data_IF_165226059085
#
_entry.id   IF_165226059085
#
_cell.length_a   1.000
_cell.length_b   1.000
_cell.length_c   1.000
_cell.angle_alpha   90.00
_cell.angle_beta   90.00
_cell.angle_gamma   90.00
#
_symmetry.space_group_name_H-M   'P 1'
#
loop_
_entity.id
_entity.type
_entity.pdbx_description
1 polymer ?
#
# COMPACT_ATOMS: atom_id res chain seq x y z
N UNK A 1 -8.33 -6.68 -4.84
CA UNK A 1 -6.90 -6.92 -4.46
C UNK A 1 -6.48 -8.07 -3.45
N UNK A 2 -6.59 -9.18 -3.21
CA UNK A 2 -6.31 -10.14 -1.85
C UNK A 2 -4.99 -9.74 -1.20
N UNK A 3 -5.32 -10.16 0.00
CA UNK A 3 -4.31 -10.04 1.07
C UNK A 3 -2.64 -9.81 0.60
N UNK A 4 -2.38 -10.90 0.36
CA UNK A 4 -0.69 -11.87 -0.12
C UNK A 4 -0.28 -10.50 -1.42
N UNK A 5 -1.31 -9.93 -1.93
CA UNK A 5 -1.02 -9.35 -3.29
C UNK A 5 -0.77 -8.00 -2.87
N UNK A 6 -1.64 -7.22 -1.79
CA UNK A 6 -1.07 -6.06 -1.03
C UNK A 6 0.03 -6.10 0.17
N UNK A 7 0.59 -7.03 0.70
CA UNK A 7 2.08 -7.45 1.33
C UNK A 7 2.89 -8.20 0.13
N UNK A 8 2.67 -7.57 -1.15
CA UNK A 8 3.40 -7.90 -2.20
C UNK A 8 3.81 -6.29 -2.54
N UNK A 9 3.10 -5.37 -2.39
CA UNK A 9 2.71 -4.01 -2.79
C UNK A 9 3.75 -3.80 -1.86
N UNK A 10 3.61 -3.63 -0.25
CA UNK A 10 4.38 -3.18 0.89
C UNK A 10 5.71 -3.67 0.60
N UNK A 11 6.25 -4.52 0.62
CA UNK A 11 7.14 -5.13 0.45
C UNK A 11 7.80 -4.36 -1.02
N UNK A 12 7.61 -4.71 -2.24
CA UNK A 12 7.68 -3.78 -2.91
C UNK A 12 8.19 -2.43 -3.14
N UNK A 13 7.12 -1.62 -2.16
CA UNK A 13 7.35 -0.52 -2.34
C UNK A 13 8.50 0.30 -1.32
N UNK A 14 8.61 -0.73 -0.27
CA UNK A 14 9.61 -0.33 1.14
C UNK A 14 10.84 -0.74 0.00
N UNK A 15 11.04 -1.77 -0.72
CA UNK A 15 12.21 -1.63 -1.47
C UNK A 15 12.61 -0.53 -2.39
N UNK A 16 11.80 0.08 -3.20
CA UNK A 16 11.95 1.07 -4.14
C UNK A 16 12.03 2.32 -3.32
N UNK A 17 11.25 2.58 -2.24
CA UNK A 17 11.83 3.84 -1.29
C UNK A 17 12.66 3.72 -0.76
N UNK A 18 13.39 2.52 -0.33
CA UNK A 18 13.96 2.72 0.85
C UNK A 18 13.99 2.66 2.23
N UNK A 19 12.36 2.63 2.49
CA UNK A 19 11.95 2.39 4.28
C UNK A 19 11.21 1.27 4.03
N UNK A 20 11.11 1.54 5.93
CA UNK A 20 10.55 0.52 6.20
C UNK A 20 8.59 0.31 6.59
N UNK A 21 8.87 1.25 6.01
CA UNK A 21 7.13 1.57 6.46
C UNK A 21 6.55 1.89 5.35
N UNK A 22 5.11 1.88 4.99
CA UNK A 22 4.61 2.27 3.96
C UNK A 22 2.91 2.32 4.20
N UNK A 23 2.68 3.50 4.08
CA UNK A 23 1.34 3.58 4.35
C UNK A 23 0.22 3.78 3.10
N UNK A 24 -0.86 2.87 3.88
CA UNK A 24 -2.11 2.46 2.96
C UNK A 24 -3.11 3.25 2.94
N UNK A 25 -3.84 4.02 2.05
CA UNK A 25 -4.51 4.76 2.34
C UNK A 25 -6.19 3.89 1.52
N UNK A 26 -6.90 4.57 1.17
CA UNK A 26 -8.07 4.49 0.52
C UNK A 26 -8.91 2.77 0.46
N UNK A 27 -9.59 2.44 -0.50
CA UNK A 27 -10.25 1.28 -0.29
C UNK A 27 -9.46 -0.46 -0.02
N UNK A 28 -7.78 -0.24 -0.18
CA UNK A 28 -7.10 -1.41 -0.20
C UNK A 28 -6.77 -1.82 1.24
N UNK A 29 -6.69 -0.39 2.25
CA UNK A 29 -6.69 -0.22 3.69
C UNK A 29 -7.46 -1.14 4.50
N UNK A 30 -8.65 -1.47 4.01
CA UNK A 30 -9.68 -2.38 5.00
C UNK A 30 -8.83 -3.98 4.85
N UNK A 31 -8.01 -4.20 4.17
CA UNK A 31 -7.08 -5.35 4.14
C UNK A 31 -6.48 -5.65 5.48
N UNK A 32 -6.07 -4.51 6.03
CA UNK A 32 -5.14 -4.19 7.42
C UNK A 32 -6.02 -4.63 8.33
N UNK A 33 -7.01 -4.55 8.54
CA UNK A 33 -8.49 -5.00 9.63
C UNK A 33 -8.76 -6.33 9.23
N UNK A 34 -9.34 -6.31 8.37
CA UNK A 34 -9.97 -7.41 7.63
C UNK A 34 -9.09 -8.28 6.36
N UNK A 35 -8.12 -9.14 6.74
CA UNK A 35 -7.13 -10.05 5.92
C UNK A 35 -8.42 -11.05 5.22
N UNK A 36 -9.50 -11.09 5.47
CA UNK A 36 -10.63 -12.03 4.61
C UNK A 36 -11.25 -11.14 4.27
N UNK A 37 -11.40 -10.29 3.74
CA UNK A 37 -12.77 -9.18 3.28
C UNK A 37 -13.45 -9.92 2.36
N UNK A 38 -14.85 -9.38 2.13
CA UNK A 38 -15.87 -10.48 1.27
C UNK A 38 -15.25 -9.73 -0.27
N UNK A 39 -15.49 -10.54 -1.19
CA UNK A 39 -14.85 -10.34 -2.28
C UNK A 39 -15.64 -9.49 -2.99
N UNK A 40 -16.69 -8.89 -2.59
CA UNK A 40 -17.01 -7.34 -3.15
C UNK A 40 -16.17 -6.36 -2.51
N UNK A 41 -15.36 -6.09 -2.10
CA UNK A 41 -14.46 -5.41 -1.53
C UNK A 41 -13.34 -5.49 -2.29
N UNK A 42 -13.07 -6.40 -2.70
CA UNK A 42 -11.45 -7.35 -3.15
C UNK A 42 -11.87 -7.07 -4.87
N UNK A 43 -12.19 -6.15 -5.38
CA UNK A 43 -12.18 -5.97 -7.09
C UNK A 43 -10.88 -4.78 -7.29
N UNK A 44 -10.99 -4.25 -6.36
CA UNK A 44 -9.30 -3.06 -7.23
C UNK A 44 -8.24 -4.05 -7.24
N UNK A 45 -7.55 -3.20 -8.42
CA UNK A 45 -6.49 -3.58 -9.11
C UNK A 45 -5.45 -3.08 -8.30
N UNK A 46 -5.65 -2.06 -7.84
CA UNK A 46 -4.75 -1.03 -7.42
C UNK A 46 -4.62 -0.45 -5.70
N UNK A 47 -3.28 -0.13 -4.97
CA UNK A 47 -3.58 0.46 -3.77
C UNK A 47 -2.76 1.34 -3.71
N UNK A 48 -3.69 2.42 -2.82
CA UNK A 48 -3.08 3.75 -2.47
C UNK A 48 -2.41 4.05 -1.86
N UNK A 49 -0.78 4.38 -1.81
CA UNK A 49 0.20 4.19 -0.85
C UNK A 49 1.37 5.13 -1.12
N UNK A 50 2.20 5.14 0.15
CA UNK A 50 3.38 5.93 -0.15
C UNK A 50 4.20 5.09 1.22
N UNK A 51 5.62 5.84 1.02
CA UNK A 51 6.58 5.76 2.32
C UNK A 51 6.26 6.64 3.46
N UNK A 52 6.63 6.00 4.43
CA UNK A 52 5.87 6.94 6.13
C UNK A 52 7.07 7.68 6.39
N UNK A 53 8.13 7.31 6.02
CA UNK A 53 9.42 8.38 6.36
C UNK A 53 9.76 8.99 5.14
N UNK A 54 9.91 8.61 3.81
CA UNK A 54 10.11 9.21 2.77
C UNK A 54 8.84 9.71 1.87
N UNK A 55 7.77 10.14 2.52
CA UNK A 55 6.49 10.37 1.45
C UNK A 55 6.93 11.07 0.31
N UNK A 56 8.17 11.96 0.26
CA UNK A 56 8.40 12.66 -1.53
C UNK A 56 9.06 11.39 -2.28
N UNK A 57 9.18 10.03 -1.81
CA UNK A 57 9.36 8.60 -3.04
C UNK A 57 7.76 8.28 -3.18
N UNK A 58 6.71 8.87 -3.41
CA UNK A 58 5.46 8.12 -3.87
C UNK A 58 5.19 7.95 -5.39
N UNK A 59 5.93 9.55 -5.96
CA UNK A 59 6.27 8.89 -7.41
C UNK A 59 7.04 8.27 -7.93
N UNK A 60 8.45 7.76 -7.33
CA UNK A 60 9.12 7.35 -7.73
C UNK A 60 8.17 5.69 -7.67
N UNK A 61 7.79 5.14 -6.39
CA UNK A 61 6.97 3.81 -6.46
C UNK A 61 6.00 3.39 -7.54
N UNK A 62 4.94 4.45 -7.96
CA UNK A 62 4.19 4.94 -9.05
C UNK A 62 4.89 4.76 -10.60
N UNK A 63 6.34 5.37 -10.46
CA UNK A 63 7.10 5.30 -11.55
C UNK A 63 7.56 3.69 -12.03
N UNK A 64 7.61 3.11 -10.60
CA UNK A 64 8.00 2.01 -11.00
C UNK A 64 7.35 0.47 -10.82
N UNK A 65 6.05 0.62 -10.04
CA UNK A 65 5.58 -0.55 -9.98
C UNK A 65 3.77 0.01 -10.13
N UNK A 66 3.60 0.79 -10.78
CA UNK A 66 2.14 1.77 -10.92
C UNK A 66 1.37 1.28 -12.24
N UNK A 67 0.33 1.54 -12.63
CA UNK A 67 -0.57 1.62 -13.64
C UNK A 67 0.46 1.31 -15.20
N UNK A 68 0.37 0.20 -15.90
CA UNK A 68 0.98 0.06 -16.85
C UNK A 68 2.25 -0.85 -16.67
N UNK A 69 2.78 0.07 -15.40
CA UNK A 69 4.27 -0.23 -15.36
C UNK A 69 4.76 -2.59 -15.55
N UNK A 70 5.37 -2.46 -16.24
CA UNK A 70 5.87 -4.18 -15.88
C UNK A 70 5.75 -4.95 -15.09
N UNK A 71 5.19 -4.89 -13.81
CA UNK A 71 5.06 -5.22 -12.59
C UNK A 71 3.55 -5.23 -12.53
N UNK A 72 2.35 -4.56 -13.53
CA UNK A 72 1.31 -3.96 -13.43
C UNK A 72 0.97 -5.56 -14.41
N UNK A 73 1.70 -5.38 -15.27
CA UNK A 73 1.48 -6.32 -16.43
C UNK A 73 1.50 -7.80 -16.61
N UNK A 74 2.85 -7.88 -15.33
CA UNK A 74 2.98 -9.53 -14.87
C UNK A 74 1.99 -9.95 -13.86
N UNK A 75 1.76 -8.74 -12.84
CA UNK A 75 1.19 -9.63 -11.61
C UNK A 75 -0.69 -8.97 -11.58
N UNK A 76 -1.15 -7.94 -12.48
CA UNK A 76 -2.69 -7.70 -12.34
C UNK A 76 -3.05 -7.02 -11.80
N UNK A 77 -1.88 -6.29 -10.73
CA UNK A 77 -2.46 -5.27 -9.39
C UNK A 77 -1.01 -4.19 -9.81
N UNK A 78 -1.43 -3.14 -8.85
CA UNK A 78 0.04 -2.28 -8.64
C UNK A 78 -0.55 -1.05 -7.40
N UNK A 79 0.38 -0.51 -7.28
CA UNK A 79 0.60 0.28 -6.66
C UNK A 79 0.31 2.08 -6.92
N UNK A 80 -0.68 2.49 -6.61
CA UNK A 80 -1.37 3.83 -6.78
C UNK A 80 -0.28 4.82 -6.04
N UNK A 81 1.05 5.87 -6.36
CA UNK A 81 1.53 6.44 -5.28
C UNK A 81 1.04 7.83 -4.99
N UNK A 82 0.57 8.06 -3.56
CA UNK A 82 -0.25 9.30 -3.60
C UNK A 82 0.88 9.72 -2.36
N UNK A 83 -0.05 10.84 -1.75
CA UNK A 83 0.62 11.51 -0.59
C UNK A 83 -0.27 11.73 0.70
N UNK A 84 0.22 12.59 1.40
CA UNK A 84 -0.98 12.77 3.08
C UNK A 84 -2.20 13.23 2.51
N UNK A 85 -1.41 14.65 1.64
CA UNK A 85 -3.15 15.44 0.65
C UNK A 85 -3.45 14.93 0.00
N UNK A 86 -3.37 13.72 -0.87
CA UNK A 86 -4.57 13.15 -1.49
C UNK A 86 -6.17 12.98 -0.80
N UNK A 87 -6.07 13.04 0.65
CA UNK A 87 -7.27 12.77 1.26
C UNK A 87 -7.21 13.47 2.10
N UNK A 88 -8.38 14.18 2.83
CA UNK A 88 -8.60 14.99 3.80
C UNK A 88 -8.29 14.12 4.89
N UNK A 89 -7.26 13.57 5.98
CA UNK A 89 -7.08 12.76 6.90
C UNK A 89 -8.13 13.57 8.10
N UNK A 90 -8.41 13.08 8.94
CA UNK A 90 -9.04 13.42 10.50
C UNK A 90 -7.67 13.92 11.38
N UNK A 91 -7.73 14.80 12.16
CA UNK A 91 -6.79 14.86 13.23
C UNK A 91 -6.34 13.45 13.79
N UNK A 92 -5.00 13.01 14.10
CA UNK A 92 -5.04 11.88 14.81
C UNK A 92 -4.86 10.32 13.88
N UNK A 93 -4.72 10.93 12.25
CA UNK A 93 -5.30 9.29 12.01
C UNK A 93 -4.33 8.75 12.02
N UNK A 94 -2.55 8.96 12.40
CA UNK A 94 -1.49 7.72 12.79
C UNK A 94 -2.20 6.74 13.79
N UNK A 95 -2.75 7.40 14.64
CA UNK A 95 -3.08 6.68 15.98
C UNK A 95 -4.24 5.31 15.66
N UNK A 96 -5.15 5.46 14.24
CA UNK A 96 -5.61 4.96 13.83
C UNK A 96 -5.21 3.70 12.68
N UNK A 97 -4.27 3.60 12.64
CA UNK A 97 -2.94 2.70 11.77
C UNK A 97 -3.08 1.27 11.89
N UNK A 98 -3.32 0.23 11.53
CA UNK A 98 -3.91 -0.42 11.45
C UNK A 98 -2.59 -1.58 11.42
N UNK A 99 -1.59 -2.39 11.94
CA UNK A 99 -0.24 -2.64 11.53
C UNK A 99 -0.24 -3.70 10.60
N UNK A 100 0.24 -4.22 9.71
CA UNK A 100 0.70 -5.83 8.33
C UNK A 100 1.81 -5.45 8.84
N UNK A 101 2.46 -6.84 8.98
CA UNK A 101 3.79 -6.89 9.57
C UNK A 101 3.89 -8.40 9.52
N UNK A 102 4.38 -9.24 8.16
CA UNK A 102 4.29 -11.32 8.49
C UNK A 102 5.79 -11.21 7.61
N UNK A 103 6.14 -12.87 7.60
CA UNK A 103 6.86 -13.21 6.57
C UNK A 103 6.53 -12.58 5.25
N UNK A 104 5.16 -12.71 4.13
CA UNK A 104 5.09 -12.33 3.37
C UNK A 104 5.28 -10.68 3.26
N UNK A 105 5.77 -9.45 4.31
CA UNK A 105 6.18 -8.47 3.58
C UNK A 105 7.80 -8.72 3.47
N UNK A 106 8.75 -9.17 4.01
CA UNK A 106 9.92 -9.50 4.41
C UNK A 106 10.26 -7.89 5.15
N UNK A 107 9.93 -7.37 6.41
CA UNK A 107 10.32 -6.85 7.40
C UNK A 107 9.70 -5.45 7.39
N UNK A 108 9.06 -5.13 5.99
CA UNK A 108 8.93 -3.93 5.70
C UNK A 108 7.47 -3.65 6.58
N UNK A 109 7.12 -2.61 7.16
CA UNK A 109 5.41 -2.86 7.81
C UNK A 109 4.37 -1.68 6.71
N UNK A 110 3.43 -2.52 6.63
CA UNK A 110 1.77 -1.67 6.19
C UNK A 110 1.57 -1.05 7.30
N UNK A 111 1.15 -0.12 6.61
CA UNK A 111 0.47 0.89 7.78
C UNK A 111 -0.89 1.28 7.50
N UNK A 112 -2.30 0.72 7.40
CA UNK A 112 -3.28 0.83 6.83
C UNK A 112 -4.56 1.76 7.63
N UNK A 113 -4.87 2.89 7.19
CA UNK A 113 -5.74 3.99 7.36
C UNK A 113 -7.33 3.36 7.59
#
# INVERSE_FOLDING_TARGET
MQRSELEHLIRAAGSIADDSAIVIIGSQSILGQFPDAPSALLVSAEADLFPFNRPELADLIDESIGEGSPFHELYGYYAQGVSERTAVLPKNWRARLVRIANPNTHGVVGLCL
#
